data_IF_222740768338
#
_entry.id   IF_222740768338
#
_cell.length_a   1.000
_cell.length_b   1.000
_cell.length_c   1.000
_cell.angle_alpha   90.00
_cell.angle_beta   90.00
_cell.angle_gamma   90.00
#
_symmetry.space_group_name_H-M   'P 1'
#
loop_
_entity.id
_entity.type
_entity.pdbx_description
1 polymer ?
#
# COMPACT_ATOMS: atom_id res chain seq x y z
N UNK A 1 29.09 0.73 -2.12
CA UNK A 1 28.20 1.81 -1.34
C UNK A 1 26.14 2.02 -2.12
N UNK A 2 25.37 1.47 -1.41
CA UNK A 2 24.96 0.96 -0.63
C UNK A 2 23.45 -0.17 -1.68
N UNK A 3 23.52 -1.03 -2.03
CA UNK A 3 22.74 -1.94 -2.79
C UNK A 3 21.48 -1.79 -2.42
N UNK A 4 21.25 -1.82 -0.75
CA UNK A 4 20.04 -1.86 -0.09
C UNK A 4 19.71 -0.52 0.28
N UNK A 5 18.13 0.55 -0.53
CA UNK A 5 18.18 1.48 0.48
C UNK A 5 17.44 0.83 1.74
N UNK A 6 18.37 1.67 2.59
CA UNK A 6 18.47 1.19 4.29
C UNK A 6 17.40 2.75 4.79
N UNK A 7 17.02 3.40 3.77
CA UNK A 7 16.39 4.82 4.25
C UNK A 7 14.53 4.74 4.44
N UNK A 8 14.35 3.82 3.26
CA UNK A 8 12.74 3.69 3.10
C UNK A 8 12.54 4.09 1.94
N UNK A 9 12.72 4.72 1.02
CA UNK A 9 12.43 5.63 -0.01
C UNK A 9 12.03 4.48 -1.03
N UNK A 10 11.71 3.94 -1.11
CA UNK A 10 10.89 2.46 -2.26
C UNK A 10 9.77 2.59 -1.37
N UNK A 11 9.41 2.97 -0.22
CA UNK A 11 8.15 2.89 -0.05
C UNK A 11 7.39 4.06 -0.41
N UNK A 12 7.77 5.24 -0.50
CA UNK A 12 7.54 6.43 -1.27
C UNK A 12 7.55 6.10 -2.67
N UNK A 13 8.46 5.90 -2.75
CA UNK A 13 8.40 5.62 -4.84
C UNK A 13 7.22 4.17 -5.05
N UNK A 14 7.22 3.33 -4.45
CA UNK A 14 6.15 2.71 -4.71
C UNK A 14 4.70 3.00 -5.24
N UNK A 15 4.62 4.05 -3.91
CA UNK A 15 3.14 4.47 -4.35
C UNK A 15 3.22 6.14 -4.69
N UNK A 16 3.75 6.55 -4.83
CA UNK A 16 4.02 7.31 -6.25
C UNK A 16 3.92 7.02 -7.77
N UNK A 17 4.76 5.99 -8.11
CA UNK A 17 4.68 5.08 -9.43
C UNK A 17 3.29 4.12 -9.86
N UNK A 18 2.36 3.98 -8.30
CA UNK A 18 1.12 3.38 -8.21
C UNK A 18 0.02 4.72 -8.82
N UNK A 19 0.46 6.26 -8.23
CA UNK A 19 -0.25 7.36 -8.45
C UNK A 19 0.09 7.85 -9.84
N UNK A 20 1.03 7.69 -10.39
CA UNK A 20 1.16 8.35 -11.95
C UNK A 20 0.90 7.29 -12.72
N UNK A 21 0.50 6.08 -11.96
CA UNK A 21 -0.13 4.63 -13.16
C UNK A 21 0.83 3.81 -13.81
N UNK A 22 1.93 4.27 -13.36
CA UNK A 22 3.17 3.16 -13.87
C UNK A 22 3.32 1.85 -13.27
N UNK A 23 2.24 1.40 -13.66
CA UNK A 23 1.89 -0.47 -13.03
C UNK A 23 3.18 -0.87 -13.76
N UNK A 24 4.10 -0.96 -14.69
CA UNK A 24 5.25 -1.83 -14.98
C UNK A 24 6.62 -1.78 -14.12
N UNK A 25 6.97 -0.46 -14.01
CA UNK A 25 7.75 0.13 -12.88
C UNK A 25 7.35 0.01 -11.41
N UNK A 26 6.06 -0.52 -11.16
CA UNK A 26 5.63 -0.75 -9.74
C UNK A 26 5.72 -2.45 -10.12
N UNK A 27 5.57 -2.43 -11.06
CA UNK A 27 5.99 -4.77 -10.66
C UNK A 27 7.73 -4.84 -10.83
N UNK A 28 8.13 -3.97 -11.78
CA UNK A 28 9.95 -4.29 -11.37
C UNK A 28 10.41 -3.68 -10.20
N UNK A 29 9.89 -2.71 -9.49
CA UNK A 29 10.26 -2.22 -8.16
C UNK A 29 9.66 -3.52 -6.76
N UNK A 30 8.72 -3.94 -7.13
CA UNK A 30 8.28 -4.82 -6.03
C UNK A 30 8.80 -6.40 -6.54
N UNK A 31 9.36 -6.52 -7.37
CA UNK A 31 9.86 -7.51 -7.94
C UNK A 31 11.73 -7.70 -7.02
N UNK A 32 12.22 -6.36 -7.57
CA UNK A 32 13.31 -6.37 -6.99
C UNK A 32 13.50 -5.93 -5.13
N UNK A 33 12.46 -5.86 -4.66
CA UNK A 33 12.10 -5.65 -3.02
C UNK A 33 10.85 -6.77 -2.41
N UNK A 34 11.77 -8.18 -2.61
CA UNK A 34 10.37 -9.08 -2.21
C UNK A 34 10.55 -8.84 -0.42
N UNK A 35 9.66 -8.05 -0.08
CA UNK A 35 9.66 -7.63 0.91
C UNK A 35 8.32 -8.01 1.68
N UNK A 36 7.88 -8.89 2.84
CA UNK A 36 6.51 -9.39 3.47
C UNK A 36 6.18 -7.63 4.39
N UNK A 37 6.30 -6.26 3.75
CA UNK A 37 6.14 -5.34 4.85
C UNK A 37 4.81 -5.04 4.28
N UNK A 38 3.98 -3.91 5.31
CA UNK A 38 2.38 -4.03 4.79
C UNK A 38 2.88 -2.83 3.30
N UNK A 39 3.62 -1.71 3.64
CA UNK A 39 4.12 -1.19 2.34
C UNK A 39 3.98 -1.92 0.63
N UNK A 40 4.96 -2.55 1.19
CA UNK A 40 5.08 -3.88 -0.37
C UNK A 40 3.47 -4.18 -0.87
N UNK A 41 2.73 -4.87 0.35
CA UNK A 41 1.70 -5.74 0.38
C UNK A 41 0.59 -5.50 0.01
N UNK A 42 0.33 -3.81 0.37
CA UNK A 42 -0.73 -3.12 0.10
C UNK A 42 -0.86 -2.58 -1.68
N UNK A 43 0.56 -2.10 -1.55
CA UNK A 43 1.21 -1.71 -3.01
C UNK A 43 0.92 -2.80 -4.13
N UNK A 44 1.34 -3.94 -3.72
CA UNK A 44 1.41 -5.47 -5.21
C UNK A 44 -0.49 -5.35 -5.04
N UNK A 45 -1.40 -5.38 -3.54
CA UNK A 45 -2.51 -6.13 -3.50
C UNK A 45 -3.57 -4.84 -4.49
N UNK A 46 -3.00 -3.31 -4.55
CA UNK A 46 -3.74 -2.65 -5.71
C UNK A 46 -3.30 -2.68 -6.87
N UNK A 47 -2.07 -2.98 -6.86
CA UNK A 47 -1.48 -3.47 -8.24
C UNK A 47 -1.90 -4.56 -9.09
N UNK A 48 -2.11 -5.35 -8.43
CA UNK A 48 -2.85 -6.91 -8.67
C UNK A 48 -3.96 -6.65 -9.09
N UNK A 49 -4.78 -6.04 -8.24
CA UNK A 49 -6.26 -5.37 -9.01
C UNK A 49 -6.47 -4.29 -10.02
N UNK A 50 -5.39 -3.51 -10.16
CA UNK A 50 -5.40 -2.85 -11.45
C UNK A 50 -5.30 -3.84 -12.67
N UNK A 51 -4.09 -4.68 -12.95
CA UNK A 51 -3.76 -5.28 -13.54
C UNK A 51 -4.79 -6.57 -13.83
N UNK A 52 -5.28 -7.39 -12.64
CA UNK A 52 -5.57 -9.03 -12.55
C UNK A 52 -6.96 -8.73 -12.49
N UNK A 53 -7.61 -7.75 -12.19
CA UNK A 53 -9.30 -7.40 -11.23
C UNK A 53 -9.44 -8.31 -9.87
N UNK A 54 -10.35 -7.77 -9.33
CA UNK A 54 -10.69 -7.86 -7.96
C UNK A 54 -10.65 -9.44 -7.22
N UNK A 55 -10.97 -10.78 -8.22
CA UNK A 55 -11.12 -11.84 -7.97
C UNK A 55 -9.93 -12.55 -7.77
N UNK A 56 -8.47 -12.16 -8.58
CA UNK A 56 -7.19 -12.42 -8.74
C UNK A 56 -6.74 -11.91 -7.69
N UNK A 57 -6.66 -10.86 -7.59
CA UNK A 57 -6.25 -9.76 -6.28
C UNK A 57 -6.72 -10.09 -5.14
N UNK A 58 -7.09 -10.90 -4.73
CA UNK A 58 -7.99 -11.25 -3.45
C UNK A 58 -7.21 -12.04 -2.35
N UNK A 59 -6.28 -12.72 -3.16
CA UNK A 59 -5.40 -13.58 -2.66
C UNK A 59 -4.00 -11.79 -1.94
N UNK A 60 -3.52 -10.86 -2.77
CA UNK A 60 -2.85 -10.28 -2.25
C UNK A 60 -3.46 -9.10 -1.43
N UNK A 61 -4.86 -9.06 -1.39
CA UNK A 61 -5.39 -8.12 -0.53
C UNK A 61 -5.49 -8.74 0.83
N UNK A 62 -5.81 -9.97 0.65
CA UNK A 62 -5.85 -11.06 2.05
C UNK A 62 -4.57 -11.34 2.76
N UNK A 63 -2.98 -10.76 2.14
CA UNK A 63 -1.97 -11.16 2.77
C UNK A 63 -1.90 -9.39 3.41
N UNK A 64 -2.14 -8.73 2.82
CA UNK A 64 -2.20 -6.80 2.71
C UNK A 64 -2.98 -6.45 4.36
N UNK A 65 -3.74 -7.35 4.14
CA UNK A 65 -4.96 -7.29 5.63
C UNK A 65 -4.16 -7.80 6.89
N UNK A 66 -3.48 -8.68 6.74
CA UNK A 66 -3.11 -10.02 7.32
C UNK A 66 -1.80 -9.03 8.07
N UNK A 67 -1.30 -8.14 6.98
CA UNK A 67 0.09 -7.64 7.54
C UNK A 67 0.04 -6.36 8.55
N UNK A 68 -1.14 -5.26 8.55
CA UNK A 68 -1.67 -4.33 8.78
C UNK A 68 -3.05 -4.22 9.08
N UNK A 69 -3.85 -4.92 9.74
CA UNK A 69 -5.25 -4.58 9.51
C UNK A 69 -6.09 -3.52 9.83
N UNK A 70 -5.40 -2.33 10.71
CA UNK A 70 -5.24 -0.95 10.24
C UNK A 70 -5.70 0.00 9.51
N UNK A 71 -4.72 -0.35 8.30
CA UNK A 71 -4.49 0.55 7.14
C UNK A 71 -5.84 0.57 6.13
N UNK A 72 -7.00 -0.39 6.25
CA UNK A 72 -7.68 -0.14 5.66
C UNK A 72 -8.93 0.80 6.22
N UNK A 73 -8.96 0.99 7.85
CA UNK A 73 -9.66 2.07 8.14
C UNK A 73 -9.68 3.64 7.79
N UNK A 74 -7.98 3.96 7.81
CA UNK A 74 -7.37 5.51 7.29
C UNK A 74 -7.84 5.05 5.36
N UNK A 75 -7.46 4.27 4.73
CA UNK A 75 -7.90 4.44 3.70
C UNK A 75 -9.09 4.55 3.15
N UNK A 76 -10.36 3.75 3.47
CA UNK A 76 -11.75 4.08 4.12
C UNK A 76 -12.32 5.02 4.34
N UNK A 77 -11.26 5.97 4.82
CA UNK A 77 -11.96 7.39 5.51
C UNK A 77 -12.48 7.07 6.85
N UNK A 78 -12.37 5.91 7.47
CA UNK A 78 -13.45 6.00 8.92
C UNK A 78 -12.40 6.45 9.89
N UNK A 79 -11.48 6.37 9.25
CA UNK A 79 -10.39 7.11 10.13
C UNK A 79 -9.49 8.36 9.76
N UNK A 80 -9.65 9.47 9.87
CA UNK A 80 -8.60 10.57 9.71
C UNK A 80 -7.03 10.36 9.56
N UNK A 81 -6.92 10.40 8.21
CA UNK A 81 -5.03 10.37 8.55
C UNK A 81 -4.85 11.92 9.03
N UNK A 82 -3.89 11.54 10.23
CA UNK A 82 -3.20 13.11 11.03
C UNK A 82 -2.69 13.99 9.61
N UNK A 83 -2.23 15.08 9.97
CA UNK A 83 -1.46 15.77 9.26
C UNK A 83 -0.05 16.07 9.75
N UNK A 84 0.08 15.78 10.52
CA UNK A 84 1.34 15.29 11.35
C UNK A 84 1.61 13.88 11.22
N UNK A 85 2.40 12.94 10.57
CA UNK A 85 2.52 11.43 10.58
C UNK A 85 3.69 11.39 11.62
N UNK A 86 3.82 9.94 12.19
CA UNK A 86 4.03 9.82 13.81
C UNK A 86 6.12 9.73 13.25
N UNK A 87 6.32 10.45 13.78
CA UNK A 87 8.18 10.10 13.68
C UNK A 87 8.80 8.67 13.58
N UNK A 88 7.82 7.50 14.38
CA UNK A 88 8.24 6.12 14.45
C UNK A 88 6.97 5.29 14.12
N UNK A 89 7.20 3.65 13.49
CA UNK A 89 6.42 3.08 13.67
C UNK A 89 7.17 1.79 13.96
N UNK A 90 5.70 0.61 14.32
CA UNK A 90 6.70 -0.73 14.61
C UNK A 90 5.73 -1.44 13.38
N UNK A 91 6.33 -2.66 13.20
CA UNK A 91 5.61 -3.58 12.00
C UNK A 91 4.16 -4.05 12.91
N UNK A 92 3.11 -3.91 11.81
CA UNK A 92 1.89 -4.15 12.61
C UNK A 92 0.83 -2.78 12.74
N UNK A 93 1.57 -1.42 13.88
CA UNK A 93 1.02 -0.95 14.11
C UNK A 93 0.46 -0.02 13.64
N UNK A 94 -0.94 1.34 14.20
CA UNK A 94 -1.29 2.04 13.97
C UNK A 94 -0.73 2.58 13.10
N UNK A 95 0.28 3.21 13.50
CA UNK A 95 1.51 4.35 13.37
C UNK A 95 2.05 3.40 11.84
N UNK A 96 2.03 3.07 11.69
CA UNK A 96 2.31 1.79 10.60
C UNK A 96 2.01 2.09 9.32
N UNK A 97 0.57 1.73 9.28
CA UNK A 97 -0.87 2.32 8.90
C UNK A 97 -0.88 3.62 8.51
N UNK A 98 -0.99 4.49 9.53
CA UNK A 98 -0.68 5.77 9.16
C UNK A 98 0.49 6.48 8.09
N UNK A 99 1.41 5.99 8.48
CA UNK A 99 2.42 5.87 7.58
C UNK A 99 2.08 5.75 6.22
N UNK A 100 1.72 4.44 6.09
CA UNK A 100 1.19 3.75 5.05
C UNK A 100 -0.13 4.80 3.76
N UNK A 101 -1.28 5.21 4.71
CA UNK A 101 -2.28 5.35 4.18
C UNK A 101 -1.74 6.83 3.87
N UNK A 102 -0.59 7.82 4.67
CA UNK A 102 -0.39 9.23 3.84
C UNK A 102 0.38 9.30 2.88
N UNK A 103 0.65 8.22 2.22
CA UNK A 103 1.46 8.24 0.80
C UNK A 103 0.63 7.28 -0.21
N UNK A 104 0.10 6.33 0.30
CA UNK A 104 -0.85 5.40 -0.49
C UNK A 104 -2.11 6.58 -0.97
N UNK A 105 -3.02 6.73 0.04
CA UNK A 105 -4.36 7.18 -0.50
C UNK A 105 -4.54 7.93 -1.51
N UNK A 106 -3.84 8.65 -2.20
CA UNK A 106 -4.26 9.06 -3.51
C UNK A 106 -4.43 7.76 -4.58
N UNK A 107 -3.19 7.20 -4.69
CA UNK A 107 -3.16 6.16 -5.56
C UNK A 107 -4.23 5.02 -5.36
N UNK A 108 -4.86 4.75 -4.11
CA UNK A 108 -6.25 4.07 -3.83
C UNK A 108 -7.21 4.80 -4.64
N UNK A 109 -7.29 5.92 -4.59
CA UNK A 109 -8.35 6.86 -4.72
C UNK A 109 -8.99 7.33 -5.83
N UNK A 110 -7.60 7.18 -6.76
CA UNK A 110 -8.07 7.36 -8.23
C UNK A 110 -7.69 6.12 -8.68
N UNK A 111 -7.12 4.96 -8.06
CA UNK A 111 -8.00 3.52 -9.21
C UNK A 111 -9.45 3.40 -8.78
N UNK A 112 -10.02 3.62 -10.01
CA UNK A 112 -11.65 2.81 -10.10
C UNK A 112 -11.70 1.78 -9.44
N UNK A 113 -12.65 1.96 -8.39
CA UNK A 113 -13.68 0.94 -7.63
C UNK A 113 -12.22 0.41 -6.41
N UNK A 114 -11.02 0.54 -6.47
CA UNK A 114 -10.41 0.15 -5.47
C UNK A 114 -10.89 0.30 -3.91
N UNK A 115 -11.45 1.45 -3.71
CA UNK A 115 -11.77 1.60 -1.85
C UNK A 115 -13.34 0.78 -1.93
N UNK A 116 -14.04 0.81 -3.25
CA UNK A 116 -15.00 -0.15 -2.73
C UNK A 116 -14.98 -1.63 -2.97
N UNK A 117 -13.97 -2.23 -3.84
CA UNK A 117 -13.42 -3.65 -3.54
C UNK A 117 -12.51 -3.54 -1.60
N UNK A 118 -11.89 -2.77 -1.23
CA UNK A 118 -10.95 -2.71 -0.52
C UNK A 118 -12.16 -3.17 0.61
N UNK A 119 -13.35 -2.24 0.98
CA UNK A 119 -14.47 -1.79 1.64
C UNK A 119 -15.09 -3.29 1.81
N UNK A 120 -15.83 -4.11 0.58
CA UNK A 120 -16.36 -5.41 0.07
C UNK A 120 -15.53 -6.48 1.34
N UNK A 121 -14.07 -6.08 1.43
CA UNK A 121 -13.31 -7.38 2.08
C UNK A 121 -12.38 -7.37 3.34
N UNK A 122 -13.17 -6.39 3.96
CA UNK A 122 -12.64 -6.00 5.24
C UNK A 122 -13.73 -6.10 6.16
#
# INVERSE_FOLDING_TARGET
MNPNDNQGIRYLLVNYLLAEEMNKEVDELLLEHEEATCFMQYSEALLSFRCKGARKAAGSLRKALESNSHVSAYLLGVKHIPHVVPDAYTRGSEEEAIFYASVAHQAWKTTPNALVWLAERV
#
